data_IF_166252745369
#
_entry.id   IF_166252745369
#
_cell.length_a   1.000
_cell.length_b   1.000
_cell.length_c   1.000
_cell.angle_alpha   90.00
_cell.angle_beta   90.00
_cell.angle_gamma   90.00
#
_symmetry.space_group_name_H-M   'P 1'
#
loop_
_entity.id
_entity.type
_entity.pdbx_description
1 polymer ?
#
# COMPACT_ATOMS: atom_id res chain seq x y z
N UNK A 1 37.71 2.50 -8.35
CA UNK A 1 37.21 2.23 -8.13
C UNK A 1 36.31 2.00 -8.14
N UNK A 2 36.21 2.01 -8.49
CA UNK A 2 35.12 1.44 -8.34
C UNK A 2 34.05 1.56 -8.07
N UNK A 3 34.16 1.54 -7.91
CA UNK A 3 33.11 1.23 -8.15
C UNK A 3 32.02 1.35 -8.11
N UNK A 4 32.02 1.23 -8.39
CA UNK A 4 31.05 1.31 -8.30
C UNK A 4 30.09 1.30 -8.09
N UNK A 5 30.54 1.16 -8.28
CA UNK A 5 29.59 1.65 -8.10
C UNK A 5 28.63 1.04 -8.31
N UNK A 6 28.51 0.81 -8.16
CA UNK A 6 28.21 1.33 -7.66
C UNK A 6 27.18 1.65 -8.45
N UNK A 7 26.90 1.33 -8.07
CA UNK A 7 26.32 1.46 -8.43
C UNK A 7 25.19 1.35 -8.33
N UNK A 8 25.00 1.33 -8.76
CA UNK A 8 24.38 1.22 -8.36
C UNK A 8 23.30 1.70 -8.45
N UNK A 9 23.10 1.02 -8.46
CA UNK A 9 22.27 0.80 -8.40
C UNK A 9 21.51 1.25 -8.79
N UNK A 10 20.78 1.17 -8.36
CA UNK A 10 20.00 1.28 -8.66
C UNK A 10 19.06 1.05 -9.09
N UNK A 11 19.31 1.40 -8.51
CA UNK A 11 17.90 0.02 -8.26
C UNK A 11 17.07 0.39 -9.65
N UNK A 12 16.95 -0.02 -10.55
CA UNK A 12 16.10 0.47 -11.55
C UNK A 12 14.63 -0.36 -10.57
N UNK A 13 13.54 0.80 -10.88
CA UNK A 13 12.35 0.45 -10.68
C UNK A 13 12.22 -0.28 -12.09
N UNK A 14 11.53 -1.30 -11.59
CA UNK A 14 10.53 -2.09 -12.71
C UNK A 14 9.20 -1.39 -12.13
N UNK A 15 8.67 -0.59 -13.51
CA UNK A 15 7.18 -0.39 -12.58
C UNK A 15 6.26 -1.85 -12.68
N UNK A 16 6.36 -2.71 -13.31
CA UNK A 16 5.72 -3.99 -13.05
C UNK A 16 5.65 -4.65 -11.85
N UNK A 17 7.14 -4.64 -11.23
CA UNK A 17 7.31 -5.23 -9.92
C UNK A 17 6.62 -3.98 -8.81
N UNK A 18 7.00 -2.73 -9.01
CA UNK A 18 6.20 -1.59 -8.21
C UNK A 18 4.51 -2.17 -8.14
N UNK A 19 4.57 -2.20 -9.79
CA UNK A 19 2.80 -2.10 -9.75
C UNK A 19 2.32 -3.63 -8.70
N UNK A 20 2.76 -4.57 -8.74
CA UNK A 20 2.48 -5.88 -8.25
C UNK A 20 2.72 -5.68 -6.60
N UNK A 21 3.88 -5.45 -6.16
CA UNK A 21 4.28 -4.48 -4.83
C UNK A 21 2.77 -3.92 -4.34
N UNK A 22 2.31 -2.75 -4.96
CA UNK A 22 1.52 -2.07 -4.42
C UNK A 22 -0.11 -2.33 -4.67
N UNK A 23 0.07 -3.30 -5.13
CA UNK A 23 -1.44 -3.73 -5.53
C UNK A 23 -1.46 -4.58 -4.46
N UNK A 24 -0.33 -5.92 -4.13
CA UNK A 24 -0.60 -6.43 -2.65
C UNK A 24 -0.37 -5.57 -1.67
N UNK A 25 0.27 -4.76 -1.21
CA UNK A 25 -0.33 -3.82 -0.19
C UNK A 25 -1.75 -3.22 0.13
N UNK A 26 -1.85 -3.03 -1.39
CA UNK A 26 -3.74 -2.68 -1.00
C UNK A 26 -4.51 -3.16 -0.67
N UNK A 27 -4.32 -4.60 -1.46
CA UNK A 27 -5.50 -6.06 -1.05
C UNK A 27 -4.98 -6.18 0.42
N UNK A 28 -3.91 -6.34 1.49
CA UNK A 28 -3.48 -6.50 2.09
C UNK A 28 -4.22 -5.27 3.60
N UNK A 29 -4.22 -4.40 2.80
CA UNK A 29 -4.69 -3.61 3.83
C UNK A 29 -6.54 -3.48 3.71
N UNK A 30 -7.02 -3.72 2.22
CA UNK A 30 -8.68 -4.05 2.19
C UNK A 30 -9.03 -4.71 2.98
N UNK A 31 -8.00 -5.63 3.09
CA UNK A 31 -9.00 -7.27 3.98
C UNK A 31 -8.61 -6.35 5.49
N UNK A 32 -7.88 -5.62 5.73
CA UNK A 32 -7.97 -5.53 7.77
C UNK A 32 -9.10 -4.11 7.61
N UNK A 33 -9.63 -3.42 6.29
CA UNK A 33 -10.93 -3.27 6.53
C UNK A 33 -12.08 -3.33 6.92
N UNK A 34 -11.88 -4.94 6.17
CA UNK A 34 -13.21 -5.77 5.79
C UNK A 34 -13.38 -6.10 7.40
N UNK A 35 -12.25 -6.70 7.82
CA UNK A 35 -12.11 -7.22 9.04
C UNK A 35 -12.58 -6.35 10.51
N UNK A 36 -12.22 -4.63 10.16
CA UNK A 36 -12.76 -3.93 11.00
C UNK A 36 -14.01 -4.05 10.81
N UNK A 37 -14.41 -3.19 9.55
CA UNK A 37 -16.10 -3.61 9.66
C UNK A 37 -16.87 -4.71 10.35
N UNK A 38 -15.98 -6.16 10.17
CA UNK A 38 -17.18 -7.35 10.58
C UNK A 38 -16.68 -7.04 11.96
N UNK A 39 -16.10 -6.22 12.74
CA UNK A 39 -15.80 -6.24 13.77
C UNK A 39 -16.84 -4.63 14.90
N UNK A 40 -16.72 -4.14 13.67
CA UNK A 40 -17.72 -3.13 14.02
C UNK A 40 -19.02 -3.28 14.16
N UNK A 41 -19.59 -4.08 13.26
CA UNK A 41 -20.65 -4.76 13.62
C UNK A 41 -21.22 -5.67 14.57
N UNK A 42 -19.98 -6.09 15.28
CA UNK A 42 -20.55 -7.05 16.16
C UNK A 42 -20.23 -6.58 17.51
N UNK A 43 -19.01 -5.30 17.47
CA UNK A 43 -18.35 -5.13 18.89
C UNK A 43 -18.57 -3.82 19.00
N UNK A 44 -18.65 -3.15 17.75
CA UNK A 44 -18.32 -1.51 17.74
C UNK A 44 -16.28 -1.71 17.84
N UNK A 45 -15.70 -0.55 17.17
CA UNK A 45 -14.58 0.01 17.26
C UNK A 45 -13.62 0.87 18.27
N UNK A 46 -13.19 0.45 18.87
CA UNK A 46 -12.72 1.12 19.76
C UNK A 46 -12.07 3.10 19.53
N UNK A 47 -11.74 4.14 19.92
CA UNK A 47 -11.41 5.26 19.24
C UNK A 47 -9.89 4.73 18.48
N UNK A 48 -9.27 4.33 19.93
CA UNK A 48 -7.54 3.63 18.40
C UNK A 48 -8.03 3.01 17.60
N UNK A 49 -8.83 1.83 17.60
CA UNK A 49 -9.07 1.49 15.78
C UNK A 49 -9.78 2.07 15.03
N UNK A 50 -10.45 2.81 15.56
CA UNK A 50 -11.40 3.78 14.28
C UNK A 50 -10.43 4.78 13.84
N UNK A 51 -9.04 4.99 14.35
CA UNK A 51 -8.35 6.11 14.15
C UNK A 51 -7.47 4.77 13.00
N UNK A 52 -6.93 3.76 13.25
CA UNK A 52 -6.20 3.01 12.47
C UNK A 52 -7.24 2.62 11.73
N UNK A 53 -8.53 2.77 11.20
CA UNK A 53 -9.32 2.53 10.34
C UNK A 53 -9.37 3.83 9.35
N UNK A 54 -8.93 4.79 9.82
CA UNK A 54 -9.23 6.19 9.15
C UNK A 54 -7.80 6.35 8.43
N UNK A 55 -6.26 5.85 8.99
CA UNK A 55 -5.37 5.63 8.30
C UNK A 55 -5.13 4.75 7.47
N UNK A 56 -5.71 3.60 7.57
CA UNK A 56 -5.59 2.41 6.48
C UNK A 56 -6.11 3.01 5.25
N UNK A 57 -7.54 3.76 5.58
CA UNK A 57 -8.14 4.38 4.43
C UNK A 57 -7.33 5.26 3.62
N UNK A 58 -6.61 6.41 4.31
CA UNK A 58 -6.11 7.24 3.72
C UNK A 58 -4.68 6.38 3.25
N UNK A 59 -3.92 5.70 3.57
CA UNK A 59 -3.24 4.85 2.72
C UNK A 59 -3.27 3.80 1.68
N UNK A 60 -4.45 3.62 1.66
CA UNK A 60 -5.28 3.08 0.51
C UNK A 60 -5.12 4.06 -0.36
N UNK A 61 -6.08 4.99 -0.44
CA UNK A 61 -6.17 6.50 -1.63
C UNK A 61 -5.12 6.28 -1.69
N UNK A 62 -3.90 6.81 -1.22
CA UNK A 62 -2.37 7.02 -1.72
C UNK A 62 -2.19 6.12 -2.78
N UNK A 63 -1.81 4.69 -2.17
CA UNK A 63 -1.47 3.82 -2.94
C UNK A 63 -2.48 3.17 -4.37
N UNK A 64 -3.52 3.94 -3.93
CA UNK A 64 -4.66 3.30 -5.20
C UNK A 64 -4.01 4.59 -6.27
N UNK A 65 -3.81 5.82 -6.30
CA UNK A 65 -3.32 7.18 -6.59
C UNK A 65 -2.19 6.72 -7.89
N UNK A 66 -1.31 5.85 -6.44
CA UNK A 66 0.24 5.22 -6.86
C UNK A 66 -0.04 3.99 -8.28
N UNK A 67 -0.91 3.51 -8.14
CA UNK A 67 -1.09 2.40 -9.30
C UNK A 67 -1.29 2.75 -10.45
N UNK A 68 -2.40 3.94 -10.07
CA UNK A 68 -2.44 5.06 -11.47
C UNK A 68 -1.71 5.38 -12.27
N UNK A 69 -0.83 5.82 -11.76
CA UNK A 69 0.31 6.91 -12.39
C UNK A 69 1.19 5.19 -12.70
N UNK A 70 1.22 4.39 -12.24
CA UNK A 70 2.40 3.10 -12.43
C UNK A 70 2.03 2.36 -13.58
N UNK A 71 0.40 2.48 -13.66
CA UNK A 71 -0.22 1.68 -14.72
C UNK A 71 -0.06 2.64 -16.35
N UNK A 72 -0.19 4.06 -15.97
CA UNK A 72 0.35 4.99 -16.94
C UNK A 72 0.97 5.02 -17.27
N UNK A 73 2.54 4.68 -16.54
CA UNK A 73 3.82 4.59 -17.11
C UNK A 73 4.11 3.56 -17.66
N UNK A 74 3.87 1.94 -17.35
CA UNK A 74 3.67 1.07 -18.04
C UNK A 74 2.96 0.61 -19.41
#
# INVERSE_FOLDING_TARGET
MRVKKDQPLRPLVRPVEDFEQVRAEVLALIERQVEALERDTFVGLTDVERYEYDARQDRIHELHAKLGQLKAAA
#
